data_IF_393812997059
#
_entry.id   IF_393812997059
#
_cell.length_a   1.000
_cell.length_b   1.000
_cell.length_c   1.000
_cell.angle_alpha   90.00
_cell.angle_beta   90.00
_cell.angle_gamma   90.00
#
_symmetry.space_group_name_H-M   'P 1'
#
loop_
_entity.id
_entity.type
_entity.pdbx_description
1 polymer ?
#
# COMPACT_ATOMS: atom_id res chain seq x y z
N UNK A 1 5.08 12.70 -2.47
CA UNK A 1 6.37 12.79 -1.36
C UNK A 1 7.42 13.25 -1.99
N UNK A 2 8.20 13.01 -2.89
CA UNK A 2 9.12 13.53 -3.66
C UNK A 2 9.41 14.88 -3.07
N UNK A 3 8.02 15.44 -3.71
CA UNK A 3 8.12 17.45 -3.77
C UNK A 3 8.35 17.77 -2.72
N UNK A 4 7.72 16.99 -1.83
CA UNK A 4 7.59 17.82 -0.14
C UNK A 4 9.15 17.43 0.23
N UNK A 5 9.57 16.57 0.11
CA UNK A 5 10.94 16.48 0.39
C UNK A 5 11.92 17.45 -0.05
N UNK A 6 11.98 17.58 -1.52
CA UNK A 6 12.49 18.59 -1.95
C UNK A 6 12.31 19.99 -1.39
N UNK A 7 10.96 20.46 -1.40
CA UNK A 7 10.34 21.51 -0.57
C UNK A 7 11.03 21.66 0.72
N UNK A 8 11.15 20.89 1.33
CA UNK A 8 11.91 20.92 2.58
C UNK A 8 13.30 21.05 2.62
N UNK A 9 14.10 20.33 2.01
CA UNK A 9 15.12 20.40 2.04
C UNK A 9 16.26 20.47 1.01
N UNK A 10 15.67 20.79 0.00
CA UNK A 10 16.11 21.39 -1.48
C UNK A 10 16.48 20.25 -2.08
N UNK A 11 17.31 19.93 -3.53
CA UNK A 11 17.55 18.94 -4.67
C UNK A 11 18.84 18.04 -4.15
N UNK A 12 18.80 17.26 -3.46
CA UNK A 12 20.30 16.57 -2.96
C UNK A 12 19.52 15.06 -2.42
N UNK A 13 20.97 14.19 -2.61
CA UNK A 13 20.21 12.66 -2.38
C UNK A 13 19.81 12.41 -1.22
N UNK A 14 20.20 12.85 -0.26
CA UNK A 14 19.08 12.69 1.59
C UNK A 14 17.92 13.05 0.92
N UNK A 15 17.26 14.00 0.69
CA UNK A 15 16.15 14.67 0.11
C UNK A 15 14.80 13.56 -0.92
N UNK A 16 16.10 12.80 -1.60
CA UNK A 16 15.35 12.00 -2.60
C UNK A 16 15.35 10.78 -1.89
N UNK A 17 15.78 10.17 -0.90
CA UNK A 17 15.88 8.76 0.10
C UNK A 17 15.12 9.09 0.98
N UNK A 18 14.95 10.45 1.43
CA UNK A 18 14.01 10.17 3.27
C UNK A 18 12.83 9.70 3.22
N UNK A 19 11.67 9.81 1.72
CA UNK A 19 10.48 9.34 1.61
C UNK A 19 10.89 7.61 2.51
N UNK A 20 11.18 6.99 1.64
CA UNK A 20 11.28 5.52 1.63
C UNK A 20 12.12 5.47 3.01
N UNK A 21 13.02 5.92 3.08
CA UNK A 21 13.65 5.69 4.61
C UNK A 21 12.30 5.86 5.77
N UNK A 22 11.54 7.06 5.76
CA UNK A 22 10.45 6.93 6.81
C UNK A 22 9.75 5.96 6.80
N UNK A 23 9.01 5.83 5.26
CA UNK A 23 8.05 4.53 5.38
C UNK A 23 8.45 3.34 5.94
N UNK A 24 9.99 2.96 4.88
CA UNK A 24 10.94 1.86 5.79
C UNK A 24 10.68 1.52 7.46
N UNK A 25 11.21 2.60 8.26
CA UNK A 25 10.83 2.16 9.81
C UNK A 25 9.32 2.76 10.16
N UNK A 26 8.49 3.15 9.56
CA UNK A 26 7.00 3.05 9.80
C UNK A 26 6.37 1.75 9.80
N UNK A 27 7.32 0.68 8.59
CA UNK A 27 6.98 -0.37 8.56
C UNK A 27 7.17 -1.52 9.79
N UNK A 28 8.32 -0.82 9.87
CA UNK A 28 9.00 -1.77 11.20
C UNK A 28 8.31 -1.48 12.41
N UNK A 29 8.08 -0.15 12.38
CA UNK A 29 7.26 0.07 13.85
C UNK A 29 5.97 -0.58 14.05
N UNK A 30 5.27 -0.56 12.78
CA UNK A 30 3.86 -0.87 12.60
C UNK A 30 3.74 -2.25 12.82
N UNK A 31 4.57 -3.10 11.77
CA UNK A 31 4.67 -4.28 11.97
C UNK A 31 5.37 -5.26 13.64
N UNK A 32 5.40 -4.14 14.60
CA UNK A 32 5.83 -4.34 16.17
C UNK A 32 4.79 -4.28 16.64
N UNK A 33 3.90 -3.05 16.28
CA UNK A 33 2.80 -2.74 17.00
C UNK A 33 1.69 -3.92 16.65
N UNK A 34 1.35 -4.21 15.70
CA UNK A 34 0.28 -5.03 14.74
C UNK A 34 1.11 -6.11 15.26
N UNK A 35 2.02 -7.30 15.38
CA UNK A 35 2.61 -7.92 16.06
C UNK A 35 2.18 -8.54 17.49
N UNK A 36 2.56 -7.37 18.30
CA UNK A 36 2.43 -7.38 19.45
C UNK A 36 0.84 -7.37 19.70
N UNK A 37 0.27 -6.49 19.57
CA UNK A 37 -1.36 -6.62 19.85
C UNK A 37 -2.14 -7.82 19.42
N UNK A 38 -1.88 -8.42 18.18
CA UNK A 38 -2.37 -9.90 17.78
C UNK A 38 -1.77 -10.89 18.89
N UNK A 39 -0.23 -10.93 19.38
CA UNK A 39 -0.06 -12.29 19.71
C UNK A 39 0.58 -11.95 20.83
N UNK A 40 2.09 -11.56 21.40
CA UNK A 40 2.82 -10.98 22.27
C UNK A 40 3.62 -9.92 22.17
N UNK A 41 4.29 -9.37 22.67
CA UNK A 41 5.14 -8.69 22.70
C UNK A 41 6.18 -9.02 22.20
N UNK A 42 7.06 -10.35 22.90
CA UNK A 42 8.12 -10.90 22.23
C UNK A 42 7.83 -11.50 20.48
N UNK A 43 7.22 -12.04 20.47
CA UNK A 43 6.46 -12.01 18.71
C UNK A 43 6.63 -10.63 17.84
N UNK A 44 5.95 -9.53 18.30
CA UNK A 44 6.07 -8.34 17.91
C UNK A 44 7.47 -7.71 17.41
N UNK A 45 8.34 -8.05 19.02
CA UNK A 45 10.09 -7.93 18.60
C UNK A 45 10.67 -8.84 17.48
N UNK A 46 10.52 -9.88 17.35
CA UNK A 46 10.89 -10.49 16.89
C UNK A 46 10.53 -10.50 15.34
N UNK A 47 9.10 -10.35 15.05
CA UNK A 47 8.90 -9.32 13.46
C UNK A 47 9.15 -8.52 13.48
N UNK A 48 9.60 -7.90 14.06
CA UNK A 48 9.97 -6.56 13.43
C UNK A 48 11.86 -6.42 13.50
N UNK A 49 12.39 -7.27 14.01
CA UNK A 49 14.18 -7.59 13.70
C UNK A 49 13.72 -7.87 12.53
N UNK A 50 12.99 -9.71 12.04
CA UNK A 50 13.00 -10.23 11.03
C UNK A 50 13.13 -9.33 10.05
N UNK A 51 11.75 -8.07 10.10
CA UNK A 51 11.39 -7.20 8.61
C UNK A 51 12.69 -6.27 8.31
N UNK A 52 13.31 -5.97 9.62
CA UNK A 52 14.22 -4.54 9.90
C UNK A 52 15.75 -5.19 9.27
N UNK A 53 15.98 -6.39 9.33
CA UNK A 53 17.22 -6.83 8.74
C UNK A 53 17.10 -7.73 7.50
N UNK A 54 15.84 -7.87 6.92
CA UNK A 54 16.07 -8.40 5.64
C UNK A 54 16.27 -7.51 4.99
N UNK A 55 17.39 -8.27 4.16
CA UNK A 55 18.30 -7.41 2.87
C UNK A 55 17.49 -6.78 2.11
N UNK A 56 16.56 -7.35 1.23
CA UNK A 56 15.28 -6.93 0.23
C UNK A 56 14.34 -5.53 1.10
N UNK A 57 14.44 -6.13 1.87
CA UNK A 57 13.50 -4.83 2.60
C UNK A 57 14.43 -3.75 2.68
N UNK A 58 15.55 -3.84 3.47
CA UNK A 58 16.58 -2.86 3.38
C UNK A 58 17.40 -1.96 2.37
N UNK A 59 17.03 -2.95 1.11
CA UNK A 59 17.25 -2.55 -0.47
C UNK A 59 16.39 -1.46 -0.70
N UNK A 60 15.15 -2.32 -0.44
CA UNK A 60 13.81 -0.95 -0.63
C UNK A 60 13.61 0.52 0.15
N UNK A 61 14.04 0.06 1.28
CA UNK A 61 14.01 1.85 1.86
C UNK A 61 14.97 2.32 1.86
N UNK A 62 16.16 2.13 1.19
CA UNK A 62 17.23 2.96 0.61
C UNK A 62 17.17 3.53 -0.89
N UNK A 63 16.10 2.65 -1.64
CA UNK A 63 15.87 3.13 -2.85
C UNK A 63 14.85 4.22 -3.06
N UNK A 64 15.15 4.80 -4.29
CA UNK A 64 14.56 5.95 -4.66
C UNK A 64 13.28 5.60 -5.53
N UNK A 65 12.20 5.04 -4.79
CA UNK A 65 11.30 4.08 -5.03
C UNK A 65 10.03 4.34 -4.47
N UNK A 66 8.63 4.48 -5.02
CA UNK A 66 7.76 4.55 -4.40
C UNK A 66 7.14 3.28 -3.64
N UNK A 67 8.31 2.10 -3.65
CA UNK A 67 7.82 0.72 -3.14
C UNK A 67 8.29 0.87 -1.10
N UNK A 68 8.38 1.02 -1.08
CA UNK A 68 8.72 1.84 0.39
C UNK A 68 6.88 1.61 1.08
N UNK A 69 6.87 3.20 0.58
CA UNK A 69 5.60 3.18 0.45
C UNK A 69 4.67 2.54 0.30
N UNK A 70 4.22 2.08 -0.88
CA UNK A 70 3.04 1.19 -1.23
C UNK A 70 3.51 -0.29 0.10
N UNK A 71 4.29 -1.21 0.45
CA UNK A 71 4.51 -1.87 0.88
C UNK A 71 3.90 -1.26 2.19
N UNK A 72 4.05 -0.31 2.65
CA UNK A 72 3.78 0.20 4.24
C UNK A 72 2.05 0.18 4.32
N UNK A 73 1.77 0.98 2.99
CA UNK A 73 0.06 1.21 3.15
C UNK A 73 -0.78 -0.37 2.84
N UNK A 74 -0.20 -1.08 2.25
CA UNK A 74 -0.59 -2.37 1.80
C UNK A 74 -0.31 -3.16 3.40
N UNK A 75 0.27 -3.06 3.68
CA UNK A 75 0.23 -3.62 5.28
C UNK A 75 -0.49 -3.27 6.38
N UNK A 76 -0.84 -1.72 6.00
CA UNK A 76 -1.81 -1.56 7.31
C UNK A 76 -3.19 -1.87 6.88
N UNK A 77 -3.32 -1.75 5.50
CA UNK A 77 -4.31 -2.16 4.77
C UNK A 77 -4.89 -3.70 5.64
N UNK A 78 -3.99 -4.56 5.36
CA UNK A 78 -4.46 -5.95 5.22
C UNK A 78 -4.46 -6.53 6.99
N UNK A 79 -3.94 -5.50 7.92
CA UNK A 79 -3.88 -6.15 9.41
C UNK A 79 -4.58 -5.41 9.76
N UNK A 80 -5.52 -4.06 9.10
CA UNK A 80 -6.42 -3.28 9.91
C UNK A 80 -7.45 -4.00 9.02
N UNK A 81 -7.92 -5.01 8.13
CA UNK A 81 -9.19 -5.67 7.60
C UNK A 81 -8.83 -6.67 8.76
N UNK A 82 -7.67 -7.46 9.70
CA UNK A 82 -7.81 -8.55 9.83
C UNK A 82 -7.74 -8.23 11.65
N UNK A 83 -7.84 -6.78 11.72
CA UNK A 83 -8.04 -5.60 13.32
C UNK A 83 -9.74 -5.72 13.12
N UNK A 84 -10.18 -5.44 11.98
CA UNK A 84 -11.51 -4.95 11.99
C UNK A 84 -12.33 -6.36 11.96
N UNK A 85 -11.73 -7.43 11.89
CA UNK A 85 -12.75 -9.02 11.91
C UNK A 85 -12.39 -9.51 13.17
N UNK A 86 -11.60 -8.73 13.54
CA UNK A 86 -11.02 -9.61 15.37
C UNK A 86 -11.79 -8.90 16.28
N UNK A 87 -11.86 -7.94 16.19
CA UNK A 87 -11.65 -6.74 17.66
C UNK A 87 -12.97 -5.61 17.25
N UNK A 88 -12.94 -4.46 16.46
CA UNK A 88 -13.50 -3.53 16.08
C UNK A 88 -13.79 -2.95 14.73
N UNK A 89 -14.99 -3.18 14.32
CA UNK A 89 -15.59 -2.63 12.81
C UNK A 89 -14.73 -1.15 12.36
N UNK A 90 -14.45 -0.12 13.13
CA UNK A 90 -13.83 0.72 12.83
C UNK A 90 -12.56 0.55 12.39
N UNK A 91 -11.66 -0.09 11.95
CA UNK A 91 -10.66 -1.21 11.44
C UNK A 91 -10.69 -1.28 10.05
N UNK A 92 -12.30 -1.37 9.68
CA UNK A 92 -12.37 -1.17 8.77
C UNK A 92 -12.01 0.06 7.43
N UNK A 93 -12.79 1.12 8.25
CA UNK A 93 -12.08 2.76 7.61
C UNK A 93 -10.42 2.83 7.53
N UNK A 94 -10.05 2.24 8.54
CA UNK A 94 -8.57 2.42 8.47
C UNK A 94 -8.16 1.48 6.89
N UNK A 95 -8.77 0.43 6.71
CA UNK A 95 -8.13 -0.67 5.78
C UNK A 95 -8.20 -0.08 4.81
N UNK A 96 -9.73 0.83 4.07
CA UNK A 96 -10.40 1.34 2.94
C UNK A 96 -9.03 2.47 2.76
N UNK A 97 -9.12 3.47 3.75
CA UNK A 97 -7.95 4.49 3.55
C UNK A 97 -6.40 4.22 3.52
N UNK A 98 -5.85 3.16 3.86
CA UNK A 98 -4.48 2.81 3.40
C UNK A 98 -4.59 1.93 2.19
N UNK A 99 -5.70 1.54 1.56
CA UNK A 99 -5.62 0.63 0.30
C UNK A 99 -6.37 1.86 -0.67
N UNK A 100 -6.64 2.74 -0.64
CA UNK A 100 -7.12 4.72 -1.14
C UNK A 100 -5.28 5.01 -1.44
N UNK A 101 -4.77 5.04 -0.36
CA UNK A 101 -2.84 5.73 -0.40
C UNK A 101 -2.27 5.39 -1.07
N UNK A 102 -2.59 3.36 -0.52
CA UNK A 102 -1.84 2.30 -1.43
C UNK A 102 -2.02 2.48 -3.35
N UNK A 103 -3.07 2.81 -3.28
CA UNK A 103 -3.79 2.86 -4.92
C UNK A 103 -3.05 4.14 -5.19
N UNK A 104 -3.04 5.14 -4.57
CA UNK A 104 -2.37 6.25 -4.75
C UNK A 104 -1.01 6.48 -5.33
N UNK A 105 -0.43 5.32 -4.28
CA UNK A 105 1.11 5.16 -4.86
C UNK A 105 1.64 4.42 -6.00
N UNK A 106 1.16 3.46 -6.12
CA UNK A 106 1.60 3.07 -7.57
C UNK A 106 0.20 2.45 -8.39
N UNK A 107 -0.64 2.73 -7.90
CA UNK A 107 -1.95 2.04 -8.83
C UNK A 107 -3.11 1.02 -8.56
N UNK A 108 -3.87 0.37 -9.21
CA UNK A 108 -4.68 -0.74 -9.19
C UNK A 108 -4.44 -1.96 -8.51
N UNK A 109 -2.46 -2.29 -8.07
CA UNK A 109 -1.99 -3.19 -7.54
C UNK A 109 -2.30 -2.96 -5.90
N UNK A 110 -1.95 -1.67 -5.28
CA UNK A 110 -2.21 -1.24 -4.26
C UNK A 110 -3.98 -1.55 -3.45
N UNK A 111 -4.64 -1.79 -4.20
CA UNK A 111 -6.30 -2.56 -4.03
C UNK A 111 -6.23 -4.26 -3.87
N UNK A 112 -5.89 -4.31 -5.34
CA UNK A 112 -5.63 -5.66 -5.85
C UNK A 112 -5.02 -6.60 -4.64
N UNK A 113 -3.95 -6.60 -4.33
CA UNK A 113 -3.73 -7.53 -3.53
C UNK A 113 -3.95 -7.74 -2.02
N UNK A 114 -4.16 -6.70 -0.82
CA UNK A 114 -5.50 -6.01 0.17
C UNK A 114 -6.39 -6.81 -0.16
N UNK A 115 -7.06 -6.67 -1.62
CA UNK A 115 -8.27 -7.40 -1.39
C UNK A 115 -8.26 -8.54 -1.43
N UNK A 116 -7.63 -9.48 -2.31
CA UNK A 116 -7.36 -10.53 -2.89
C UNK A 116 -7.55 -11.41 -1.48
N UNK A 117 -6.04 -10.53 -0.50
CA UNK A 117 -5.70 -11.31 0.53
C UNK A 117 -7.02 -11.51 1.96
N UNK A 118 -7.89 -10.50 1.95
CA UNK A 118 -9.13 -10.23 2.23
C UNK A 118 -10.31 -11.71 2.10
N UNK A 119 -10.38 -11.66 0.58
CA UNK A 119 -10.91 -12.41 0.21
C UNK A 119 -10.42 -14.14 0.58
N UNK A 120 -9.24 -14.11 0.05
CA UNK A 120 -8.56 -15.57 0.22
C UNK A 120 -9.44 -16.09 1.95
N UNK A 121 -8.85 -14.49 2.82
CA UNK A 121 -8.90 -14.60 4.48
C UNK A 121 -10.21 -15.30 4.70
N UNK A 122 -11.42 -14.76 4.21
CA UNK A 122 -12.63 -15.12 4.48
C UNK A 122 -13.08 -16.82 3.77
N UNK A 123 -12.95 -17.19 2.98
CA UNK A 123 -12.88 -18.11 1.94
C UNK A 123 -12.36 -19.21 3.18
N UNK A 124 -10.70 -19.02 3.51
CA UNK A 124 -10.66 -19.95 4.60
C UNK A 124 -10.91 -20.20 5.64
N UNK A 125 -11.41 -19.25 6.45
CA UNK A 125 -12.84 -18.82 7.48
C UNK A 125 -14.14 -19.89 7.11
N UNK A 126 -14.04 -19.60 5.85
CA UNK A 126 -15.78 -20.25 5.49
C UNK A 126 -16.95 -19.06 6.11
N UNK A 127 -16.32 -17.96 6.52
CA UNK A 127 -17.21 -16.86 6.61
C UNK A 127 -17.53 -15.33 5.95
N UNK A 128 -18.29 -15.77 4.84
CA UNK A 128 -18.34 -14.77 3.51
C UNK A 128 -19.43 -14.37 4.33
N UNK A 129 -20.71 -14.05 5.31
CA UNK A 129 -21.29 -13.60 6.21
C UNK A 129 -20.38 -12.24 6.30
N UNK A 130 -18.89 -12.02 6.78
CA UNK A 130 -18.33 -10.79 6.86
C UNK A 130 -18.40 -9.90 6.13
N UNK A 131 -18.69 -10.77 4.75
CA UNK A 131 -18.70 -9.16 3.79
C UNK A 131 -19.73 -8.34 3.69
N UNK A 132 -20.95 -9.01 4.51
CA UNK A 132 -21.95 -7.64 4.58
C UNK A 132 -21.29 -6.55 5.57
N UNK A 133 -21.17 -7.51 6.76
CA UNK A 133 -20.48 -6.70 7.48
C UNK A 133 -19.31 -5.54 7.61
N UNK A 134 -18.35 -6.28 6.26
CA UNK A 134 -17.18 -4.68 5.98
C UNK A 134 -17.11 -3.36 5.70
N UNK A 135 -18.66 -3.22 6.02
CA UNK A 135 -18.85 -1.82 5.66
C UNK A 135 -18.54 -1.04 4.16
N UNK A 136 -19.34 -2.39 3.22
CA UNK A 136 -18.46 -1.96 1.62
C UNK A 136 -19.03 -0.71 1.65
N UNK A 137 -20.08 -0.26 1.69
CA UNK A 137 -20.39 1.23 0.97
C UNK A 137 -20.07 1.99 1.50
N UNK A 138 -20.02 2.13 3.04
CA UNK A 138 -19.03 3.18 3.49
C UNK A 138 -17.65 3.31 3.09
N UNK A 139 -16.98 1.95 3.28
CA UNK A 139 -15.69 1.59 3.08
C UNK A 139 -15.16 2.26 1.36
N UNK A 140 -16.19 1.92 0.51
CA UNK A 140 -16.25 2.14 -0.69
C UNK A 140 -16.27 4.10 -0.72
N UNK A 141 -16.72 4.63 -0.06
CA UNK A 141 -17.10 5.80 -0.76
C UNK A 141 -16.20 6.89 0.34
N UNK A 142 -15.68 6.09 1.07
CA UNK A 142 -14.22 6.96 1.94
C UNK A 142 -12.62 6.39 0.86
N UNK A 143 -13.27 5.52 0.53
CA UNK A 143 -12.15 4.69 -0.70
C UNK A 143 -12.24 6.05 -1.64
N UNK A 144 -13.03 5.81 -2.02
CA UNK A 144 -13.40 7.02 -3.91
C UNK A 144 -13.09 8.72 -3.45
N UNK A 145 -13.42 8.96 -2.43
CA UNK A 145 -13.01 10.09 -1.42
C UNK A 145 -11.86 10.68 -1.42
N UNK A 146 -11.06 9.48 -1.57
CA UNK A 146 -9.44 10.17 -0.99
C UNK A 146 -8.49 9.75 -2.47
N UNK A 147 -9.36 8.35 -3.59
CA UNK A 147 -8.32 8.51 -4.90
C UNK A 147 -9.28 9.65 -5.90
N UNK A 148 -10.39 9.10 -5.50
CA UNK A 148 -10.89 10.24 -6.94
C UNK A 148 -11.00 12.10 -7.12
N UNK A 149 -10.52 12.63 -6.05
CA UNK A 149 -9.54 14.10 -6.52
C UNK A 149 -8.42 14.01 -7.15
N UNK A 150 -7.46 12.95 -7.02
CA UNK A 150 -6.61 12.81 -8.14
C UNK A 150 -6.91 12.79 -9.48
N UNK A 151 -7.40 11.47 -9.71
CA UNK A 151 -7.91 11.39 -10.69
C UNK A 151 -8.40 12.25 -11.52
N UNK A 152 -9.59 12.88 -11.03
CA UNK A 152 -10.10 13.32 -11.70
C UNK A 152 -9.76 14.77 -12.40
N UNK A 153 -8.43 15.01 -11.45
CA UNK A 153 -7.90 16.50 -11.67
C UNK A 153 -6.97 15.84 -12.92
N UNK A 154 -6.25 14.68 -12.73
CA UNK A 154 -5.12 14.58 -13.82
C UNK A 154 -6.56 13.94 -15.02
N UNK A 155 -6.98 13.54 -14.72
CA UNK A 155 -8.24 13.44 -15.99
C UNK A 155 -8.90 14.19 -16.80
N UNK A 156 -9.30 15.67 -15.94
CA UNK A 156 -9.57 16.84 -16.65
C UNK A 156 -7.81 17.70 -17.02
N UNK A 157 -6.61 17.37 -15.96
CA UNK A 157 -5.77 18.15 -16.97
C UNK A 157 -5.01 17.75 -18.28
N UNK A 158 -4.82 16.02 -18.22
CA UNK A 158 -4.09 15.78 -18.88
C UNK A 158 -4.93 15.11 -20.54
N UNK A 159 -6.42 14.82 -20.01
CA UNK A 159 -7.24 14.00 -21.05
C UNK A 159 -7.59 12.57 -20.78
N UNK A 160 -8.32 12.09 -21.47
CA UNK A 160 -8.56 10.54 -21.41
C UNK A 160 -7.04 9.69 -21.85
N UNK A 161 -6.55 9.77 -22.52
CA UNK A 161 -5.05 9.19 -23.05
C UNK A 161 -4.57 8.98 -21.46
N UNK A 162 -4.61 10.29 -20.76
CA UNK A 162 -4.40 9.57 -18.90
C UNK A 162 -4.44 8.10 -18.67
N UNK A 163 -6.02 8.06 -18.53
CA UNK A 163 -6.52 6.64 -18.35
C UNK A 163 -6.14 5.67 -19.13
N UNK A 164 -6.21 5.77 -20.46
CA UNK A 164 -5.86 4.58 -21.17
C UNK A 164 -4.37 4.20 -21.05
N UNK A 165 -3.19 5.02 -20.70
CA UNK A 165 -1.63 5.08 -20.88
C UNK A 165 -1.32 4.32 -19.37
N UNK A 166 -2.81 5.25 -18.36
CA UNK A 166 -2.12 4.65 -17.07
C UNK A 166 -2.93 3.30 -16.41
N UNK A 167 -3.41 3.09 -17.07
CA UNK A 167 -4.83 1.50 -17.07
C UNK A 167 -3.99 0.70 -17.80
N UNK A 168 -4.17 0.89 -19.15
CA UNK A 168 -3.75 -0.35 -20.37
C UNK A 168 -2.46 -0.39 -20.31
N UNK A 169 -1.36 1.10 -20.73
CA UNK A 169 -0.20 0.80 -21.11
C UNK A 169 1.08 0.29 -19.82
N UNK A 170 0.47 1.31 -18.31
CA UNK A 170 1.37 1.02 -17.46
C UNK A 170 1.03 -0.12 -16.83
N UNK A 171 -0.54 -0.52 -16.19
CA UNK A 171 -0.75 -1.86 -15.63
C UNK A 171 -0.43 -2.74 -16.19
N UNK A 172 -1.67 -3.18 -17.60
CA UNK A 172 -2.08 -4.15 -18.59
C UNK A 172 -1.13 -4.53 -18.71
N UNK A 173 -0.29 -3.95 -19.73
CA UNK A 173 1.00 -4.68 -20.32
C UNK A 173 2.32 -4.97 -19.68
N UNK A 174 2.61 -4.10 -18.47
CA UNK A 174 3.57 -4.93 -17.39
C UNK A 174 3.19 -5.68 -16.59
N UNK A 175 2.19 -6.28 -16.35
CA UNK A 175 1.62 -7.36 -15.69
C UNK A 175 1.66 -9.00 -17.13
N UNK A 176 1.70 -8.44 -18.28
CA UNK A 176 1.75 -9.48 -19.54
C UNK A 176 2.90 -9.51 -20.38
N UNK A 177 3.77 -8.24 -20.23
CA UNK A 177 5.20 -8.59 -20.75
C UNK A 177 5.63 -8.36 -20.26
N UNK A 178 6.94 -8.99 -20.01
CA UNK A 178 8.18 -9.18 -19.11
C UNK A 178 9.09 -8.01 -20.27
N UNK A 179 9.33 -6.64 -19.23
CA UNK A 179 10.18 -5.40 -19.70
C UNK A 179 11.41 -5.64 -19.78
N UNK A 180 12.07 -7.02 -19.37
CA UNK A 180 13.66 -7.26 -19.46
C UNK A 180 13.45 -8.09 -20.80
N UNK A 181 13.51 -7.18 -21.99
CA UNK A 181 14.28 -7.51 -22.96
C UNK A 181 15.40 -6.39 -23.47
N UNK A 182 16.11 -6.87 -22.34
CA UNK A 182 17.50 -6.22 -22.71
C UNK A 182 18.06 -6.55 -24.43
N UNK A 183 17.89 -5.64 -24.77
CA UNK A 183 18.09 -5.37 -26.52
C UNK A 183 20.27 -5.31 -25.96
N UNK A 184 20.67 -6.56 -26.06
CA UNK A 184 21.95 -6.44 -25.94
C UNK A 184 22.16 -6.28 -27.41
N UNK A 185 22.85 -5.00 -28.06
CA UNK A 185 23.60 -4.80 -28.97
C UNK A 185 24.72 -3.88 -28.56
#
# INVERSE_FOLDING_TARGET
ELALSFAAFGFNEFAARLPSAVFGVASVLYTFWFSSKVYDRKTGWTAALILGTSLEFWLLSKAVVTDAALFFFMSVSIASFYLGYREDRKYYFLCYAAAALAVLTKGPIGLVLPGLSAILFLLWRRDLREMLHVRLISGMVLFLLLCAPWYIYMTVYHGTDFLLNFFGVHNYLRATVAEHQSTCL
#
